data_IF_408067219349
#
_entry.id   IF_408067219349
#
_cell.length_a   1.000
_cell.length_b   1.000
_cell.length_c   1.000
_cell.angle_alpha   90.00
_cell.angle_beta   90.00
_cell.angle_gamma   90.00
#
_symmetry.space_group_name_H-M   'P 1'
#
loop_
_entity.id
_entity.type
_entity.pdbx_description
1 polymer ?
#
# COMPACT_ATOMS: atom_id res chain seq x y z
N UNK A 1 7.12 8.76 -0.97
CA UNK A 1 7.70 9.18 0.38
C UNK A 1 9.20 9.39 0.71
N UNK A 2 9.36 10.13 1.50
CA UNK A 2 11.14 11.16 1.27
C UNK A 2 11.04 10.49 2.74
N UNK A 3 10.82 9.46 3.36
CA UNK A 3 10.40 8.89 4.87
C UNK A 3 12.19 8.11 5.00
N UNK A 4 13.03 7.70 3.85
CA UNK A 4 14.22 7.56 4.08
C UNK A 4 15.15 8.74 4.20
N UNK A 5 14.59 10.29 4.40
CA UNK A 5 15.59 11.19 4.74
C UNK A 5 15.13 11.68 6.14
N UNK A 6 14.29 10.99 6.76
CA UNK A 6 13.89 11.51 8.13
C UNK A 6 15.38 10.65 9.32
N UNK A 7 15.24 11.38 9.85
CA UNK A 7 15.89 10.92 11.31
C UNK A 7 15.54 9.34 12.33
N UNK A 8 16.44 9.16 12.01
CA UNK A 8 16.46 7.34 12.09
C UNK A 8 15.21 6.89 13.75
N UNK A 9 15.58 8.11 14.82
CA UNK A 9 14.80 8.02 16.06
C UNK A 9 13.55 8.66 15.90
N UNK A 10 13.35 9.46 14.80
CA UNK A 10 11.66 9.97 14.78
C UNK A 10 10.78 9.14 14.64
N UNK A 11 9.70 8.99 15.86
CA UNK A 11 8.89 8.15 15.85
C UNK A 11 7.90 8.31 14.65
N UNK A 12 7.70 7.58 13.86
CA UNK A 12 6.52 7.61 13.01
C UNK A 12 5.17 7.23 13.28
N UNK A 13 4.38 7.77 13.05
CA UNK A 13 2.69 7.52 13.08
C UNK A 13 1.92 7.24 12.22
N UNK A 14 1.07 6.23 11.91
CA UNK A 14 0.67 6.03 10.71
C UNK A 14 -0.53 4.91 10.55
N UNK A 15 -1.47 4.53 9.64
CA UNK A 15 -2.85 4.05 10.05
C UNK A 15 -1.92 2.55 9.76
N UNK A 16 -2.86 1.71 10.37
CA UNK A 16 -2.30 0.00 9.80
C UNK A 16 -2.23 -0.46 7.99
N UNK A 17 -3.48 0.40 7.33
CA UNK A 17 -3.43 -0.10 5.93
C UNK A 17 -2.05 0.69 5.01
N UNK A 18 -1.49 2.06 5.76
CA UNK A 18 -0.49 2.81 5.42
C UNK A 18 1.04 1.71 6.02
N UNK A 19 0.70 0.82 7.21
CA UNK A 19 2.23 0.22 7.15
C UNK A 19 2.28 -1.24 6.56
N UNK A 20 0.89 -1.64 6.21
CA UNK A 20 0.77 -2.66 5.12
C UNK A 20 1.78 -2.27 3.99
N UNK A 21 1.35 -1.34 3.47
CA UNK A 21 1.35 -0.66 1.93
C UNK A 21 2.84 -0.70 1.94
N UNK A 22 3.71 0.26 3.08
CA UNK A 22 5.30 0.19 3.33
C UNK A 22 5.87 -0.15 3.21
N UNK A 23 5.53 -1.76 3.83
CA UNK A 23 5.87 -3.17 4.31
C UNK A 23 6.06 -3.77 3.05
N UNK A 24 4.63 -3.75 1.96
CA UNK A 24 4.72 -4.38 0.65
C UNK A 24 6.06 -3.65 0.35
N UNK A 25 5.83 -2.08 -0.13
CA UNK A 25 6.83 -1.27 -1.05
C UNK A 25 8.06 -1.68 -0.94
N UNK A 26 8.61 -1.89 0.77
CA UNK A 26 9.97 -2.32 1.05
C UNK A 26 10.15 -3.87 1.03
N UNK A 27 9.47 -4.75 1.08
CA UNK A 27 9.93 -5.83 0.88
C UNK A 27 9.92 -6.75 -0.63
N UNK A 28 8.57 -5.82 -1.16
CA UNK A 28 8.80 -6.39 -2.55
C UNK A 28 9.60 -5.20 -3.74
N UNK A 29 10.24 -4.96 -3.15
CA UNK A 29 10.69 -3.39 -3.95
C UNK A 29 12.50 -3.85 -4.52
N UNK A 30 12.76 -3.13 -5.42
CA UNK A 30 14.08 -3.39 -6.05
C UNK A 30 14.79 -1.51 -5.84
N UNK A 31 15.59 -1.71 -5.28
CA UNK A 31 16.63 -0.33 -5.49
C UNK A 31 16.61 0.40 -4.15
N UNK A 32 17.95 1.33 -4.16
CA UNK A 32 17.91 2.29 -3.16
C UNK A 32 17.10 3.24 -2.59
N UNK A 33 16.66 3.61 -1.47
CA UNK A 33 15.96 4.42 -0.72
C UNK A 33 14.53 4.32 -0.48
N UNK A 34 14.62 2.77 -0.24
CA UNK A 34 13.07 1.79 -0.04
C UNK A 34 12.90 1.69 1.20
N UNK A 35 13.85 2.32 2.33
CA UNK A 35 13.59 2.23 3.72
C UNK A 35 12.77 3.06 4.42
N UNK A 36 11.74 2.91 4.32
CA UNK A 36 10.27 3.05 4.77
C UNK A 36 9.75 2.47 6.06
N UNK A 37 9.98 1.01 6.40
CA UNK A 37 9.96 0.89 8.12
C UNK A 37 11.42 0.42 8.58
N UNK A 38 12.06 0.12 7.58
CA UNK A 38 13.55 0.19 8.73
C UNK A 38 14.26 1.76 8.33
N UNK A 39 15.46 1.93 8.63
CA UNK A 39 16.90 2.08 8.38
C UNK A 39 17.59 2.04 8.05
N UNK A 40 18.44 1.96 6.52
CA UNK A 40 19.52 1.48 6.10
C UNK A 40 20.88 2.45 6.45
N UNK A 41 21.81 1.95 7.24
CA UNK A 41 23.04 3.41 7.49
C UNK A 41 23.64 3.07 6.63
N UNK A 42 24.49 4.05 6.12
CA UNK A 42 25.19 4.15 4.83
C UNK A 42 26.78 4.29 6.09
N UNK A 43 27.52 3.65 4.82
CA UNK A 43 28.88 3.78 5.18
C UNK A 43 29.73 2.62 6.79
N UNK A 44 28.01 1.89 7.30
CA UNK A 44 28.94 1.28 8.59
C UNK A 44 29.62 0.33 7.96
N UNK A 45 30.93 0.43 8.58
CA UNK A 45 32.15 -1.15 8.61
C UNK A 45 32.31 -1.47 9.77
N UNK A 46 32.76 -3.35 9.80
CA UNK A 46 33.18 -4.09 11.17
C UNK A 46 34.48 -4.64 10.88
N UNK A 47 35.24 -4.70 11.76
CA UNK A 47 36.13 -5.96 11.74
C UNK A 47 35.70 -7.19 10.76
N UNK A 48 37.19 -6.95 9.97
CA UNK A 48 36.80 -8.11 9.15
C UNK A 48 36.68 -9.36 9.52
N UNK A 49 36.08 -10.72 9.45
CA UNK A 49 36.00 -11.93 9.81
C UNK A 49 37.25 -12.91 9.12
N UNK A 50 37.73 -12.40 8.31
CA UNK A 50 39.38 -12.79 7.49
C UNK A 50 40.30 -12.56 7.76
N UNK A 51 40.50 -11.39 8.56
CA UNK A 51 41.91 -11.14 9.36
C UNK A 51 41.80 -9.25 9.26
N UNK A 52 42.95 -9.11 8.81
CA UNK A 52 43.18 -7.42 9.05
C UNK A 52 42.02 -6.97 8.37
N UNK A 53 41.64 -5.43 8.59
CA UNK A 53 41.33 -4.69 7.71
C UNK A 53 39.49 -4.41 8.29
N UNK A 54 38.54 -3.68 7.46
CA UNK A 54 37.51 -3.36 7.90
C UNK A 54 36.43 -4.26 6.33
N UNK A 55 34.98 -4.71 6.81
CA UNK A 55 33.97 -5.01 5.54
C UNK A 55 32.98 -3.83 5.67
N UNK A 56 32.41 -3.50 5.13
CA UNK A 56 31.12 -2.73 4.98
C UNK A 56 30.20 -3.67 5.47
N UNK A 57 29.13 -3.18 6.64
CA UNK A 57 27.92 -4.11 6.78
C UNK A 57 27.22 -3.63 5.72
N UNK A 58 26.29 -4.98 5.65
CA UNK A 58 25.36 -5.14 4.09
C UNK A 58 24.21 -5.68 4.81
N UNK A 59 22.93 -5.41 3.96
CA UNK A 59 21.51 -6.66 4.14
C UNK A 59 21.32 -6.52 5.36
N UNK A 60 20.38 -7.41 6.06
CA UNK A 60 20.02 -7.22 7.44
C UNK A 60 20.52 -6.36 8.20
N UNK A 61 22.00 -7.08 8.31
CA UNK A 61 22.76 -6.45 9.32
C UNK A 61 22.60 -4.30 9.47
N UNK A 62 22.73 -4.25 7.98
CA UNK A 62 22.74 -2.67 7.77
C UNK A 62 21.43 -2.18 8.51
N UNK A 63 20.50 -2.90 8.31
CA UNK A 63 18.67 -2.32 8.58
C UNK A 63 18.78 -2.53 9.96
N UNK A 64 17.85 -0.91 10.64
CA UNK A 64 17.31 -0.94 11.86
C UNK A 64 15.81 -1.06 11.77
N UNK A 65 15.37 -1.19 12.71
CA UNK A 65 13.59 -0.64 12.16
C UNK A 65 13.41 1.01 12.98
N UNK A 66 12.60 1.59 12.64
CA UNK A 66 12.06 2.47 12.71
C UNK A 66 11.11 2.67 14.09
N UNK A 67 11.04 3.65 14.89
CA UNK A 67 10.54 3.90 15.49
C UNK A 67 9.23 3.68 15.31
N UNK A 68 8.12 3.10 15.06
CA UNK A 68 6.79 2.74 14.26
C UNK A 68 5.70 2.47 15.17
N UNK A 69 4.39 3.97 15.06
CA UNK A 69 3.27 3.93 16.15
C UNK A 69 2.23 3.58 15.04
N UNK A 70 1.50 2.43 15.26
CA UNK A 70 0.18 2.18 14.37
C UNK A 70 -0.47 2.80 15.17
N UNK A 71 -1.48 3.71 14.84
CA UNK A 71 -2.98 3.89 15.94
C UNK A 71 -3.92 3.50 15.30
N UNK A 72 -4.88 3.86 16.19
CA UNK A 72 -6.11 3.47 15.43
C UNK A 72 -7.06 4.33 15.19
N UNK A 73 -7.87 4.45 14.19
CA UNK A 73 -8.79 5.81 13.99
C UNK A 73 -9.51 6.18 15.02
N UNK A 74 -9.92 7.27 15.04
CA UNK A 74 -11.18 7.90 15.88
C UNK A 74 -10.51 8.13 17.43
N UNK A 75 -9.02 7.19 17.66
CA UNK A 75 -8.44 7.21 19.04
C UNK A 75 -7.38 8.27 19.30
N UNK A 76 -7.48 9.23 20.20
CA UNK A 76 -6.51 10.18 20.75
C UNK A 76 -5.21 9.41 20.91
N UNK A 77 -4.50 10.41 20.64
CA UNK A 77 -3.33 10.03 20.87
C UNK A 77 -2.14 11.29 21.26
N UNK A 78 -1.28 11.25 22.29
CA UNK A 78 0.02 12.60 22.29
C UNK A 78 0.98 12.40 20.92
N UNK A 79 1.79 13.94 20.74
CA UNK A 79 2.68 14.01 20.34
C UNK A 79 3.21 14.78 21.17
N UNK A 80 4.04 15.30 22.00
CA UNK A 80 4.42 16.26 22.77
C UNK A 80 3.42 16.89 23.59
N UNK A 81 2.86 18.17 23.40
CA UNK A 81 1.80 19.07 23.88
C UNK A 81 0.45 18.86 23.03
N UNK A 82 0.46 17.92 21.52
CA UNK A 82 -0.57 17.93 21.04
C UNK A 82 -1.12 16.60 21.14
N UNK A 83 -2.56 16.90 21.25
CA UNK A 83 -3.58 15.76 21.27
C UNK A 83 -3.88 15.81 19.68
N UNK A 84 -3.59 14.56 18.91
CA UNK A 84 -3.66 14.19 17.77
C UNK A 84 -4.88 13.16 17.42
N UNK A 85 -5.93 13.16 16.88
CA UNK A 85 -7.15 12.04 16.11
C UNK A 85 -7.35 12.12 14.98
N UNK A 86 -6.72 10.69 14.48
CA UNK A 86 -6.78 10.31 12.77
C UNK A 86 -8.06 9.71 12.41
N UNK A 87 -8.51 10.30 11.50
CA UNK A 87 -9.81 9.87 10.64
C UNK A 87 -9.42 9.72 9.38
N UNK A 88 -9.53 8.14 9.18
CA UNK A 88 -9.86 7.62 7.85
C UNK A 88 -10.60 8.45 6.60
N UNK A 89 -10.07 8.80 5.83
CA UNK A 89 -10.57 9.49 4.55
C UNK A 89 -10.77 8.62 2.99
N UNK A 90 -12.11 8.98 2.36
CA UNK A 90 -11.98 8.25 1.24
C UNK A 90 -10.87 8.71 0.33
N UNK A 91 -10.21 7.99 -0.65
CA UNK A 91 -8.94 8.10 -1.05
C UNK A 91 -8.90 6.98 -2.28
N UNK A 92 -7.42 6.90 -3.37
CA UNK A 92 -7.74 6.15 -4.30
C UNK A 92 -6.88 4.87 -3.53
N UNK A 93 -6.13 5.25 -2.06
CA UNK A 93 -5.48 4.03 -1.33
C UNK A 93 -6.02 3.84 0.12
N UNK A 94 -6.05 3.08 0.13
CA UNK A 94 -6.32 2.78 1.85
C UNK A 94 -5.62 3.36 2.69
N UNK A 95 -5.77 3.82 3.89
CA UNK A 95 -4.93 4.15 4.79
C UNK A 95 -5.00 5.91 4.77
N UNK A 96 -5.26 6.36 3.61
CA UNK A 96 -5.54 8.03 4.13
C UNK A 96 -6.71 8.29 5.11
N UNK A 97 -5.46 9.61 5.49
CA UNK A 97 -5.85 10.19 7.07
C UNK A 97 -6.17 11.55 7.01
N UNK A 98 -6.96 12.22 7.45
CA UNK A 98 -7.62 13.71 7.74
C UNK A 98 -6.55 13.25 9.56
N UNK A 99 -6.26 14.70 10.21
CA UNK A 99 -5.71 14.55 11.46
C UNK A 99 -6.24 15.74 11.96
N UNK A 100 -7.28 15.39 12.82
CA UNK A 100 -8.11 16.90 13.79
C UNK A 100 -6.70 16.82 14.80
N UNK A 101 -6.30 17.93 15.15
CA UNK A 101 -4.78 18.36 16.14
C UNK A 101 -5.66 19.43 17.02
N UNK A 102 -5.43 19.18 18.42
CA UNK A 102 -5.79 19.99 19.59
C UNK A 102 -4.69 20.66 20.04
N UNK A 103 -4.14 21.67 20.17
CA UNK A 103 -3.20 22.91 20.66
C UNK A 103 -3.65 23.58 21.87
N UNK A 104 -2.81 23.91 23.03
CA UNK A 104 -3.24 24.88 23.62
C UNK A 104 -3.65 26.61 23.18
N UNK A 105 -3.27 26.86 21.73
CA UNK A 105 -4.02 27.44 21.46
C UNK A 105 -5.26 27.62 20.64
N UNK A 106 -5.57 26.62 19.84
CA UNK A 106 -6.67 25.95 19.14
C UNK A 106 -6.87 24.89 18.89
N UNK A 107 -8.15 24.65 17.80
CA UNK A 107 -8.34 23.02 16.80
C UNK A 107 -7.97 23.60 15.64
N UNK A 108 -7.27 22.43 15.08
CA UNK A 108 -6.92 22.67 13.78
C UNK A 108 -6.97 21.08 12.62
N UNK A 109 -7.61 20.85 11.81
CA UNK A 109 -8.04 20.43 11.08
C UNK A 109 -6.89 20.34 9.91
N UNK A 110 -6.30 19.03 9.51
CA UNK A 110 -5.57 18.86 8.51
C UNK A 110 -6.05 17.64 7.84
N UNK A 111 -6.67 17.77 6.55
CA UNK A 111 -7.48 16.78 5.29
C UNK A 111 -6.68 16.03 5.09
N UNK A 112 -5.10 15.63 4.65
CA UNK A 112 -4.63 15.02 4.01
C UNK A 112 -5.16 15.47 2.32
N UNK A 113 -4.89 14.22 1.48
CA UNK A 113 -5.47 14.19 0.49
C UNK A 113 -7.16 13.17 0.54
N UNK A 114 -8.51 14.04 -0.31
CA UNK A 114 -9.79 13.13 0.41
C UNK A 114 -10.32 13.71 -1.20
N UNK A 115 -11.61 12.50 -0.74
CA UNK A 115 -12.63 12.39 -1.84
C UNK A 115 -13.97 12.24 -1.32
N UNK A 116 -15.09 12.33 -1.52
CA UNK A 116 -16.68 11.54 -1.28
C UNK A 116 -17.00 10.82 -2.95
N UNK A 117 -15.79 10.17 -3.56
CA UNK A 117 -16.80 9.32 -4.67
C UNK A 117 -15.77 8.07 -4.95
N UNK A 118 -15.67 7.84 -3.76
CA UNK A 118 -15.13 6.12 -4.15
C UNK A 118 -15.87 5.61 -3.34
N UNK A 119 -15.04 4.37 -2.83
CA UNK A 119 -15.72 3.30 -1.32
C UNK A 119 -15.51 3.64 -0.24
N UNK A 120 -14.69 4.57 0.41
CA UNK A 120 -14.84 5.10 1.53
C UNK A 120 -15.49 6.45 1.74
N UNK A 121 -16.32 6.79 1.21
CA UNK A 121 -17.11 7.79 1.19
C UNK A 121 -17.62 8.33 2.73
N UNK A 122 -17.79 6.92 3.06
CA UNK A 122 -19.03 7.51 4.34
C UNK A 122 -17.41 7.82 5.42
N UNK A 123 -16.27 7.17 5.53
CA UNK A 123 -15.29 7.39 6.19
C UNK A 123 -14.82 8.93 6.54
N UNK A 124 -15.31 9.79 4.76
CA UNK A 124 -14.57 11.26 5.05
C UNK A 124 -15.94 11.94 5.56
N UNK A 125 -17.40 11.25 5.26
CA UNK A 125 -18.30 12.32 5.92
C UNK A 125 -18.34 12.11 7.39
N UNK A 126 -17.82 10.85 8.09
CA UNK A 126 -17.57 10.84 9.57
C UNK A 126 -16.42 11.92 9.77
N UNK A 127 -15.37 11.55 9.55
CA UNK A 127 -14.37 12.78 9.84
C UNK A 127 -15.14 14.32 9.52
N UNK A 128 -15.90 14.60 8.67
CA UNK A 128 -16.51 16.22 8.57
C UNK A 128 -17.33 16.13 9.47
N UNK A 129 -18.22 15.58 10.13
CA UNK A 129 -19.21 15.13 11.47
C UNK A 129 -18.15 15.33 12.61
N UNK A 130 -17.38 14.45 12.96
CA UNK A 130 -16.11 15.21 14.14
C UNK A 130 -15.81 16.02 14.18
N UNK A 131 -15.35 16.11 12.65
CA UNK A 131 -14.64 17.83 12.52
C UNK A 131 -15.96 19.04 13.18
N UNK A 132 -16.84 19.07 12.72
CA UNK A 132 -18.55 19.82 12.50
C UNK A 132 -18.62 20.32 14.28
N UNK A 133 -18.51 19.13 15.08
CA UNK A 133 -18.67 19.31 16.36
C UNK A 133 -17.34 19.90 17.69
N UNK A 134 -16.15 20.29 16.71
CA UNK A 134 -15.25 21.02 17.41
C UNK A 134 -15.50 22.64 17.21
N UNK A 135 -15.02 23.22 17.71
CA UNK A 135 -14.29 24.68 17.82
C UNK A 135 -13.46 24.68 16.96
N UNK A 136 -12.70 24.82 15.58
CA UNK A 136 -12.06 24.43 14.48
C UNK A 136 -11.50 26.36 14.64
N UNK A 137 -10.32 26.20 14.98
CA UNK A 137 -9.46 27.83 14.50
C UNK A 137 -9.18 27.72 13.29
N UNK A 138 -8.41 26.45 12.58
CA UNK A 138 -7.50 26.23 11.46
C UNK A 138 -8.18 24.97 10.39
N UNK A 139 -8.17 25.16 9.36
CA UNK A 139 -8.40 24.50 8.58
C UNK A 139 -7.33 24.25 7.76
N UNK A 140 -6.47 23.19 7.18
CA UNK A 140 -5.31 22.74 6.21
C UNK A 140 -5.79 22.07 5.28
N UNK A 141 -6.07 22.22 3.91
CA UNK A 141 -7.10 21.49 3.32
C UNK A 141 -6.24 21.19 2.19
N UNK A 142 -6.67 20.54 1.22
CA UNK A 142 -5.94 20.14 -0.11
C UNK A 142 -6.61 20.72 -1.37
N UNK A 143 -6.13 21.22 -2.32
CA UNK A 143 -6.61 21.88 -3.57
C UNK A 143 -6.44 21.44 -4.65
N UNK A 144 -6.30 19.85 -4.73
CA UNK A 144 -6.08 19.35 -6.06
C UNK A 144 -6.38 19.77 -7.17
N UNK A 145 -7.84 19.70 -7.23
CA UNK A 145 -9.36 19.94 -8.17
C UNK A 145 -9.81 21.21 -8.13
N UNK A 146 -9.60 21.94 -6.97
CA UNK A 146 -10.46 23.40 -7.22
C UNK A 146 -10.92 24.13 -7.98
N UNK A 147 -10.21 23.84 -9.51
CA UNK A 147 -11.04 24.44 -10.68
C UNK A 147 -12.01 23.41 -11.29
N UNK A 148 -12.17 22.17 -10.93
CA UNK A 148 -12.86 21.17 -11.77
C UNK A 148 -14.12 20.98 -10.74
N UNK A 149 -15.31 20.86 -11.88
CA UNK A 149 -16.63 20.77 -11.32
C UNK A 149 -17.05 19.68 -11.32
N UNK A 150 -16.32 18.92 -11.29
CA UNK A 150 -16.80 17.61 -11.11
C UNK A 150 -16.13 16.42 -11.68
N UNK A 151 -15.68 14.94 -10.80
CA UNK A 151 -14.76 13.83 -11.30
C UNK A 151 -15.63 13.02 -11.72
N UNK A 152 -15.41 11.90 -12.45
CA UNK A 152 -15.43 10.57 -12.39
C UNK A 152 -15.98 9.35 -10.91
N UNK A 153 -16.99 8.86 -10.40
CA UNK A 153 -16.54 8.12 -9.32
C UNK A 153 -16.32 6.88 -9.63
N UNK A 154 -15.99 6.27 -8.66
CA UNK A 154 -15.21 4.86 -8.86
C UNK A 154 -16.31 3.88 -9.11
N UNK A 155 -18.02 4.30 -9.47
CA UNK A 155 -19.04 3.68 -9.86
C UNK A 155 -19.00 3.76 -11.65
N UNK A 156 -18.91 5.02 -11.60
CA UNK A 156 -18.71 5.10 -13.01
C UNK A 156 -17.51 4.88 -13.76
N UNK A 157 -16.65 4.86 -13.36
CA UNK A 157 -15.63 3.57 -13.64
C UNK A 157 -16.17 2.08 -13.94
N UNK A 158 -16.47 1.59 -12.86
CA UNK A 158 -17.05 0.16 -12.92
C UNK A 158 -18.00 -0.17 -14.18
N UNK A 159 -18.82 1.04 -14.20
CA UNK A 159 -20.38 1.03 -15.46
C UNK A 159 -19.95 0.74 -16.72
N UNK A 160 -18.44 1.86 -16.98
CA UNK A 160 -18.03 2.27 -18.24
C UNK A 160 -17.19 1.06 -18.68
N UNK A 161 -16.06 0.99 -17.68
CA UNK A 161 -14.80 -0.19 -18.40
C UNK A 161 -15.68 -1.73 -18.14
N UNK A 162 -17.23 -2.23 -17.35
CA UNK A 162 -17.61 -3.64 -17.61
C UNK A 162 -18.12 -3.65 -18.22
N UNK A 163 -19.25 -2.08 -19.27
CA UNK A 163 -19.34 -2.78 -20.22
C UNK A 163 -18.95 -2.60 -21.04
N UNK A 164 -17.61 -1.89 -21.73
CA UNK A 164 -16.38 -2.43 -22.76
C UNK A 164 -15.63 -3.82 -22.44
N UNK A 165 -15.31 -4.57 -21.07
CA UNK A 165 -14.96 -5.68 -20.76
C UNK A 165 -16.12 -6.85 -21.12
N UNK A 166 -17.58 -6.42 -20.95
CA UNK A 166 -18.31 -7.32 -21.62
C UNK A 166 -18.53 -7.50 -23.04
N UNK A 167 -18.25 -7.01 -23.80
CA UNK A 167 -18.30 -6.68 -25.10
C UNK A 167 -17.01 -7.34 -25.98
N UNK A 168 -15.94 -7.25 -25.35
CA UNK A 168 -14.53 -7.51 -26.19
C UNK A 168 -14.04 -9.14 -26.06
N UNK A 169 -14.35 -9.52 -26.92
CA UNK A 169 -13.59 -10.99 -26.93
C UNK A 169 -12.32 -11.45 -26.73
N UNK A 170 -11.66 -12.39 -26.01
CA UNK A 170 -10.42 -12.34 -25.50
C UNK A 170 -9.85 -11.62 -24.50
N UNK A 171 -8.94 -11.15 -24.29
CA UNK A 171 -7.85 -10.75 -23.32
C UNK A 171 -8.53 -9.09 -23.13
N UNK A 172 -8.23 -8.98 -22.10
CA UNK A 172 -8.38 -7.43 -21.95
C UNK A 172 -7.22 -7.25 -20.95
N UNK A 173 -6.32 -6.31 -22.02
CA UNK A 173 -5.23 -5.45 -20.79
C UNK A 173 -5.29 -4.18 -20.19
N UNK A 174 -5.56 -3.92 -18.80
CA UNK A 174 -5.69 -3.14 -17.91
C UNK A 174 -4.14 -2.45 -17.21
N UNK A 175 -4.01 -1.00 -17.12
CA UNK A 175 -2.91 -0.87 -15.96
C UNK A 175 -3.88 0.60 -15.55
N UNK A 176 -3.37 0.46 -14.39
CA UNK A 176 -3.24 1.25 -13.08
C UNK A 176 -2.37 0.88 -11.80
N UNK A 177 -1.70 1.82 -10.98
CA UNK A 177 -0.68 1.81 -10.30
C UNK A 177 -1.28 0.63 -9.03
N UNK A 178 0.12 -0.50 -8.72
CA UNK A 178 -0.01 -1.52 -8.29
C UNK A 178 -0.53 -0.95 -6.83
N UNK A 179 -0.33 0.23 -6.16
CA UNK A 179 -0.75 0.38 -4.73
C UNK A 179 -2.73 1.22 -4.82
N UNK A 180 -3.17 1.43 -6.18
CA UNK A 180 -4.51 1.69 -6.10
C UNK A 180 -5.05 0.44 -6.24
N UNK A 181 -5.81 0.32 -4.73
CA UNK A 181 -6.54 -0.59 -3.93
C UNK A 181 -8.08 -0.34 -4.78
N UNK A 182 -8.34 0.89 -4.83
CA UNK A 182 -9.85 0.93 -5.16
C UNK A 182 -9.95 0.89 -6.70
N UNK A 183 -8.99 1.05 -7.51
CA UNK A 183 -9.00 0.34 -8.94
C UNK A 183 -8.29 -1.57 -9.20
N UNK A 184 -8.12 -2.19 -8.44
CA UNK A 184 -7.69 -3.04 -7.96
C UNK A 184 -9.23 -3.96 -7.54
N UNK A 185 -9.76 -3.24 -6.88
CA UNK A 185 -11.58 -3.47 -6.35
C UNK A 185 -12.25 -3.58 -7.55
N UNK A 186 -12.22 -2.26 -7.98
CA UNK A 186 -13.00 -2.22 -9.68
C UNK A 186 -12.84 -3.13 -10.56
N UNK A 187 -11.29 -3.32 -11.00
CA UNK A 187 -11.42 -4.47 -12.07
C UNK A 187 -11.93 -5.85 -11.19
N UNK A 188 -11.79 -6.46 -9.32
CA UNK A 188 -12.72 -7.35 -9.58
C UNK A 188 -13.82 -7.74 -9.61
N UNK A 189 -14.38 -6.45 -9.26
CA UNK A 189 -15.92 -6.75 -9.50
C UNK A 189 -16.67 -7.21 -10.82
N UNK A 190 -15.89 -6.40 -11.83
CA UNK A 190 -15.86 -6.90 -13.17
C UNK A 190 -15.27 -7.68 -13.50
N UNK A 191 -14.43 -8.05 -12.99
CA UNK A 191 -14.00 -9.31 -13.90
C UNK A 191 -14.92 -10.68 -13.07
N UNK A 192 -15.72 -10.46 -11.71
CA UNK A 192 -16.65 -11.46 -11.34
C UNK A 192 -17.92 -11.38 -11.96
N UNK A 193 -18.31 -10.14 -12.35
CA UNK A 193 -19.68 -9.75 -13.48
C UNK A 193 -19.35 -10.50 -14.56
N UNK A 194 -18.63 -10.59 -14.67
CA UNK A 194 -18.32 -11.01 -16.68
C UNK A 194 -17.72 -12.21 -16.99
N UNK A 195 -17.46 -13.28 -15.46
CA UNK A 195 -17.37 -14.63 -15.50
C UNK A 195 -15.85 -14.65 -16.11
N UNK A 196 -14.59 -13.47 -15.62
CA UNK A 196 -13.54 -13.48 -15.99
C UNK A 196 -12.24 -13.77 -14.71
N UNK A 197 -11.58 -13.97 -15.25
CA UNK A 197 -10.26 -13.80 -14.00
C UNK A 197 -9.64 -12.28 -13.94
N UNK A 198 -9.20 -11.82 -13.04
CA UNK A 198 -8.15 -10.60 -13.14
C UNK A 198 -7.32 -11.54 -12.61
N UNK A 199 -6.22 -11.00 -13.85
CA UNK A 199 -4.71 -11.65 -13.62
C UNK A 199 -3.72 -10.40 -12.94
N UNK A 200 -3.20 -10.61 -11.70
CA UNK A 200 -2.13 -9.68 -11.47
C UNK A 200 -0.91 -10.63 -10.62
N UNK A 201 -0.05 -9.43 -10.79
CA UNK A 201 1.51 -9.64 -10.13
C UNK A 201 1.65 -10.19 -8.89
N UNK A 202 2.93 -10.88 -8.73
CA UNK A 202 2.90 -11.42 -6.96
C UNK A 202 3.07 -10.39 -6.33
N UNK A 203 3.17 -8.88 -6.86
CA UNK A 203 3.26 -7.54 -5.78
C UNK A 203 1.97 -7.31 -4.81
N UNK A 204 0.77 -7.85 -6.42
CA UNK A 204 -0.37 -7.68 -5.11
C UNK A 204 -0.85 -8.99 -4.63
N UNK A 205 0.09 -10.37 -4.80
CA UNK A 205 -0.24 -11.23 -3.87
C UNK A 205 0.16 -10.53 -2.68
N UNK A 206 1.44 -10.11 -2.36
CA UNK A 206 1.61 -9.76 -1.44
C UNK A 206 0.94 -8.78 -0.68
N UNK A 207 0.72 -7.75 -1.41
CA UNK A 207 -0.11 -6.29 -0.65
C UNK A 207 -1.75 -7.09 -0.41
N UNK A 208 -1.82 -7.70 -0.99
CA UNK A 208 -3.78 -8.59 -0.51
C UNK A 208 -3.06 -9.13 0.69
N UNK A 209 -1.90 -9.94 1.09
CA UNK A 209 -1.51 -10.77 2.49
C UNK A 209 -2.03 -10.17 3.52
N UNK A 210 -1.34 -9.06 3.24
CA UNK A 210 -0.53 -7.75 4.07
C UNK A 210 -2.29 -7.12 4.60
N UNK A 211 -2.91 -6.70 3.67
CA UNK A 211 -4.43 -6.30 4.10
C UNK A 211 -5.36 -7.75 4.60
N UNK A 212 -5.15 -9.13 4.23
CA UNK A 212 -5.17 -10.20 4.90
C UNK A 212 -5.44 -10.21 6.49
N UNK A 213 -4.22 -10.00 6.70
CA UNK A 213 -3.62 -9.68 8.17
C UNK A 213 -4.07 -8.76 8.82
N UNK A 214 -4.87 -7.71 8.25
CA UNK A 214 -4.97 -6.71 9.18
C UNK A 214 -6.84 -7.32 9.71
N UNK A 215 -7.52 -8.14 9.05
CA UNK A 215 -8.78 -8.74 9.37
C UNK A 215 -9.93 -8.24 8.93
N UNK A 216 -9.77 -7.40 7.74
CA UNK A 216 -10.54 -7.41 6.94
C UNK A 216 -11.08 -7.98 5.46
N UNK A 217 -12.65 -8.02 5.00
CA UNK A 217 -12.94 -8.61 3.73
C UNK A 217 -13.12 -7.90 2.86
N UNK A 218 -12.88 -6.75 2.97
CA UNK A 218 -12.22 -5.86 2.44
C UNK A 218 -11.63 -5.82 0.49
N UNK A 219 -10.78 -6.60 0.41
CA UNK A 219 -10.46 -6.79 -0.78
C UNK A 219 -10.39 -9.05 -0.84
N UNK A 220 -10.28 -9.22 -1.77
CA UNK A 220 -10.50 -10.73 -2.19
C UNK A 220 -9.14 -11.32 -1.75
N UNK A 221 -9.29 -12.48 -1.19
CA UNK A 221 -8.43 -13.47 -1.05
C UNK A 221 -7.52 -13.69 -1.97
N UNK A 222 -5.96 -13.93 -1.52
CA UNK A 222 -5.34 -14.19 -3.15
C UNK A 222 -5.60 -15.75 -3.61
N UNK A 223 -6.79 -17.00 -2.64
CA UNK A 223 -7.09 -18.05 -3.26
C UNK A 223 -8.17 -17.84 -3.77
N UNK A 224 -8.63 -16.49 -4.15
CA UNK A 224 -10.34 -16.04 -4.54
C UNK A 224 -10.23 -17.20 -6.23
N UNK A 225 -11.08 -17.61 -6.84
CA UNK A 225 -11.21 -18.44 -8.00
C UNK A 225 -11.25 -17.33 -9.00
N UNK A 226 -11.64 -16.24 -8.89
CA UNK A 226 -11.64 -15.06 -10.06
C UNK A 226 -10.46 -14.15 -9.97
N UNK A 227 -9.40 -14.82 -8.93
CA UNK A 227 -7.63 -14.27 -9.29
C UNK A 227 -6.94 -15.24 -9.75
N UNK A 228 -6.04 -14.96 -10.79
CA UNK A 228 -4.59 -15.33 -11.38
C UNK A 228 -4.01 -14.56 -10.97
N UNK A 229 -2.51 -14.85 -10.99
CA UNK A 229 -1.30 -14.31 -10.42
C UNK A 229 -0.63 -14.73 -12.03
N UNK A 230 0.08 -13.50 -12.45
CA UNK A 230 1.17 -13.27 -13.84
C UNK A 230 2.61 -13.57 -13.30
N UNK A 231 2.88 -14.64 -13.74
CA UNK A 231 4.57 -14.96 -13.41
C UNK A 231 5.40 -14.30 -14.33
N UNK A 232 6.24 -13.35 -14.32
CA UNK A 232 7.08 -13.00 -15.19
C UNK A 232 8.11 -13.81 -15.05
N UNK A 233 8.40 -14.10 -16.52
CA UNK A 233 9.60 -14.59 -16.26
C UNK A 233 11.01 -13.67 -16.49
N UNK A 234 11.41 -14.67 -15.91
CA UNK A 234 12.79 -13.26 -15.43
C UNK A 234 13.96 -13.67 -16.41
N UNK A 235 15.35 -13.79 -15.68
CA UNK A 235 16.53 -13.84 -16.45
C UNK A 235 16.63 -15.13 -17.19
N UNK A 236 16.37 -15.88 -16.85
CA UNK A 236 16.62 -17.25 -17.12
C UNK A 236 15.28 -18.02 -17.83
N UNK A 237 14.20 -17.12 -17.40
CA UNK A 237 12.82 -17.92 -17.71
C UNK A 237 12.35 -19.05 -17.53
N UNK A 238 12.65 -19.78 -16.29
CA UNK A 238 12.37 -21.08 -15.88
C UNK A 238 11.10 -21.68 -15.43
N UNK A 239 10.24 -20.58 -15.00
CA UNK A 239 8.95 -20.39 -15.28
C UNK A 239 8.23 -21.35 -15.96
N UNK A 240 7.90 -22.14 -14.71
CA UNK A 240 6.70 -23.17 -15.02
C UNK A 240 7.44 -24.65 -16.28
N UNK A 241 8.79 -24.48 -16.01
CA UNK A 241 9.37 -25.33 -16.97
C UNK A 241 9.85 -26.41 -15.70
N UNK A 242 8.95 -28.27 -16.27
CA UNK A 242 9.36 -29.26 -14.90
C UNK A 242 10.93 -29.92 -15.63
N UNK A 243 11.88 -29.23 -16.83
CA UNK A 243 13.06 -30.06 -17.31
C UNK A 243 14.05 -29.64 -16.11
N UNK A 244 13.94 -28.26 -15.47
CA UNK A 244 14.92 -27.82 -14.67
C UNK A 244 14.75 -28.42 -13.57
N UNK A 245 15.53 -28.49 -12.12
CA UNK A 245 15.52 -28.80 -10.70
C UNK A 245 14.73 -27.28 -10.18
N UNK A 246 13.64 -27.69 -8.81
CA UNK A 246 13.27 -26.59 -8.51
C UNK A 246 14.05 -25.13 -7.83
N UNK A 247 15.05 -25.71 -7.08
CA UNK A 247 16.21 -25.07 -6.54
C UNK A 247 17.05 -24.04 -7.60
N UNK A 248 16.90 -24.50 -8.95
CA UNK A 248 17.27 -23.62 -10.16
C UNK A 248 16.44 -22.64 -10.41
N UNK A 249 14.96 -23.02 -10.72
CA UNK A 249 14.12 -22.30 -11.11
C UNK A 249 14.03 -21.04 -9.90
N UNK A 250 13.68 -21.61 -8.57
CA UNK A 250 13.50 -20.66 -7.73
C UNK A 250 14.68 -19.00 -7.82
N UNK A 251 15.92 -19.71 -7.98
CA UNK A 251 17.11 -18.43 -8.34
C UNK A 251 17.37 -17.32 -9.14
N UNK A 252 16.24 -17.56 -9.98
CA UNK A 252 15.38 -16.70 -11.01
C UNK A 252 14.52 -15.43 -10.24
N UNK A 253 14.35 -15.74 -9.09
CA UNK A 253 13.15 -15.27 -8.37
C UNK A 253 13.60 -14.26 -6.81
N UNK A 254 13.02 -13.52 -6.86
CA UNK A 254 13.20 -12.94 -5.01
C UNK A 254 12.58 -14.20 -4.36
N UNK A 255 13.20 -14.08 -3.16
CA UNK A 255 13.31 -15.02 -2.00
C UNK A 255 11.40 -14.55 -1.40
N UNK A 256 10.72 -13.71 -1.61
CA UNK A 256 9.59 -13.23 -1.25
C UNK A 256 8.46 -13.33 -2.47
N UNK A 257 9.24 -13.74 -3.31
CA UNK A 257 8.15 -14.39 -4.81
C UNK A 257 7.63 -16.01 -5.07
N UNK A 258 8.88 -16.83 -4.24
CA UNK A 258 9.30 -18.00 -4.31
C UNK A 258 7.49 -18.58 -4.04
N UNK A 259 6.83 -18.11 -2.77
CA UNK A 259 5.87 -19.10 -2.59
C UNK A 259 4.67 -18.84 -3.21
N UNK A 260 4.75 -17.64 -4.32
CA UNK A 260 3.68 -17.27 -5.32
C UNK A 260 3.80 -18.43 -6.52
N UNK A 261 4.89 -18.96 -6.86
CA UNK A 261 5.25 -19.47 -8.22
C UNK A 261 4.50 -21.37 -8.27
N UNK A 262 4.22 -21.34 -7.00
CA UNK A 262 3.99 -22.86 -6.88
C UNK A 262 1.98 -22.94 -6.55
N UNK A 263 1.55 -21.93 -7.00
CA UNK A 263 0.27 -21.77 -6.75
C UNK A 263 -0.51 -22.42 -7.30
N UNK A 264 -2.08 -23.18 -7.24
CA UNK A 264 -2.74 -23.56 -8.59
C UNK A 264 -3.28 -22.03 -9.54
N UNK A 265 -3.12 -21.44 -8.87
CA UNK A 265 -3.69 -19.75 -9.44
C UNK A 265 -2.25 -19.16 -10.40
N UNK A 266 -1.93 -19.45 -10.40
CA UNK A 266 -0.19 -18.95 -10.79
C UNK A 266 0.09 -19.56 -12.39
#
# INVERSE_FOLDING_TARGET
>A
AYIHHLRKDIPIHMSPASHAIMKTLEDTGAGTFRDLLHHTASFRIRPSKRGAGYTKIKGKEAKTRRPLKVFEYGRKYAIGSLDVVPYEVDHSLPGATAYLIHTSEGTLLYTGDFRFHGYKTAATEQMVKAAAEEDLDTLIIEGTRVDEKSGNTEEDVLETAGEFVSTVPGLVAVNFPARDLARLKTFYRIARSTGRKLVLSFKHAYLLEQFSELGGDEYPSIDDPHLCFYEDRKGWGLAGRDDYPLNIVEQDYYTWERKYLYRDNT
#
